data_IF_466272322503
#
_entry.id   IF_466272322503
#
_cell.length_a   1.000
_cell.length_b   1.000
_cell.length_c   1.000
_cell.angle_alpha   90.00
_cell.angle_beta   90.00
_cell.angle_gamma   90.00
#
_symmetry.space_group_name_H-M   'P 1'
#
loop_
_entity.id
_entity.type
_entity.pdbx_description
1 polymer ?
#
# COMPACT_ATOMS: atom_id res chain seq x y z
N UNK A 1 21.33 -83.25 -5.30
CA UNK A 1 21.53 -82.41 -4.52
C UNK A 1 20.44 -81.27 -5.18
N UNK A 2 19.27 -80.63 -4.39
CA UNK A 2 18.75 -79.93 -5.37
C UNK A 2 19.88 -78.34 -5.35
N UNK A 3 18.94 -77.33 -6.25
CA UNK A 3 19.91 -76.15 -6.44
C UNK A 3 20.47 -75.51 -5.01
N UNK A 4 21.40 -75.57 -4.82
CA UNK A 4 21.87 -74.73 -3.26
C UNK A 4 22.74 -72.96 -4.19
N UNK A 5 21.89 -72.13 -3.32
CA UNK A 5 22.68 -70.82 -3.51
C UNK A 5 24.06 -70.78 -3.98
N UNK A 6 24.42 -70.14 -5.17
CA UNK A 6 25.88 -69.92 -5.74
C UNK A 6 27.27 -69.95 -4.63
N UNK A 7 26.81 -69.11 -3.71
CA UNK A 7 27.88 -68.67 -2.24
C UNK A 7 28.34 -69.33 -1.37
N UNK A 8 26.80 -70.22 -1.40
CA UNK A 8 26.89 -71.32 -0.32
C UNK A 8 27.60 -72.54 -1.27
N UNK A 9 27.20 -73.11 -2.39
CA UNK A 9 28.07 -73.86 -3.06
C UNK A 9 29.65 -73.75 -3.04
N UNK A 10 29.96 -72.38 -3.50
CA UNK A 10 31.53 -71.88 -3.19
C UNK A 10 32.28 -72.54 -1.94
N UNK A 11 31.34 -72.31 -0.87
CA UNK A 11 31.69 -72.27 0.66
C UNK A 11 32.14 -73.88 0.75
N UNK A 12 30.94 -74.20 0.42
CA UNK A 12 31.03 -76.04 0.92
C UNK A 12 32.12 -76.49 0.15
N UNK A 13 32.67 -76.25 -1.46
CA UNK A 13 33.65 -76.33 -2.06
C UNK A 13 34.84 -76.04 -1.66
N UNK A 14 35.29 -74.99 -0.89
CA UNK A 14 35.91 -74.49 -0.34
C UNK A 14 36.47 -75.32 1.40
N UNK A 15 35.97 -75.38 1.91
CA UNK A 15 35.51 -75.69 3.20
C UNK A 15 35.62 -77.12 3.73
N UNK A 16 34.68 -77.94 2.89
CA UNK A 16 34.34 -78.94 2.86
C UNK A 16 34.77 -79.98 1.60
N UNK A 17 35.46 -79.66 0.97
CA UNK A 17 35.92 -80.59 -0.15
C UNK A 17 35.08 -80.61 -1.07
N UNK A 18 33.64 -80.35 -1.12
CA UNK A 18 32.43 -80.45 -2.00
C UNK A 18 31.42 -81.41 -1.44
N UNK A 19 31.47 -82.17 -0.97
CA UNK A 19 30.79 -83.15 0.18
C UNK A 19 30.14 -82.45 1.39
N UNK A 20 28.93 -82.67 2.03
CA UNK A 20 28.50 -82.40 2.85
C UNK A 20 28.48 -83.98 3.60
N UNK A 21 29.08 -83.37 5.48
CA UNK A 21 28.08 -85.20 5.96
C UNK A 21 26.99 -85.30 6.01
N UNK A 22 26.26 -86.14 6.53
CA UNK A 22 24.67 -86.44 6.81
C UNK A 22 24.38 -85.44 7.70
N UNK A 23 24.73 -85.29 9.12
CA UNK A 23 24.58 -84.59 10.45
C UNK A 23 24.92 -82.92 9.83
N UNK A 24 25.49 -82.53 8.85
CA UNK A 24 25.07 -81.06 8.73
C UNK A 24 24.20 -80.89 7.24
N UNK A 25 23.84 -81.78 7.14
CA UNK A 25 22.72 -81.83 5.45
C UNK A 25 21.30 -80.27 6.41
N UNK A 26 21.13 -80.24 7.03
CA UNK A 26 20.06 -79.75 7.41
C UNK A 26 20.45 -78.29 7.69
N UNK A 27 21.87 -78.10 8.74
CA UNK A 27 22.31 -77.21 8.63
C UNK A 27 22.40 -75.87 7.22
N UNK A 28 23.00 -77.21 6.44
CA UNK A 28 23.15 -76.79 5.02
C UNK A 28 22.02 -76.04 4.29
N UNK A 29 21.19 -76.99 4.35
CA UNK A 29 19.61 -76.81 3.96
C UNK A 29 18.95 -75.18 4.66
N UNK A 30 19.29 -74.85 5.58
CA UNK A 30 18.54 -74.01 6.64
C UNK A 30 19.60 -72.33 5.94
N UNK A 31 20.83 -72.45 5.64
CA UNK A 31 22.04 -71.65 5.49
C UNK A 31 21.47 -71.19 3.77
N UNK A 32 21.19 -72.34 3.15
CA UNK A 32 20.90 -72.45 1.72
C UNK A 32 19.76 -71.17 1.86
N UNK A 33 18.73 -71.33 2.46
CA UNK A 33 17.28 -70.47 2.20
C UNK A 33 17.73 -69.18 3.10
N UNK A 34 18.34 -68.98 3.86
CA UNK A 34 18.69 -67.52 4.36
C UNK A 34 19.52 -67.07 3.29
N UNK A 35 20.33 -67.57 2.36
CA UNK A 35 20.82 -66.87 1.50
C UNK A 35 19.82 -66.63 0.51
N UNK A 36 19.09 -67.62 -0.09
CA UNK A 36 17.65 -66.87 -1.04
C UNK A 36 16.72 -66.32 -0.42
N UNK A 37 16.64 -66.22 0.70
CA UNK A 37 15.76 -65.15 1.08
C UNK A 37 16.27 -63.74 1.50
N UNK A 38 17.47 -63.69 1.49
CA UNK A 38 18.90 -62.69 1.70
C UNK A 38 18.30 -61.84 0.26
N UNK A 39 18.85 -62.20 -0.47
CA UNK A 39 18.58 -62.36 -2.26
C UNK A 39 17.79 -61.45 -2.97
N UNK A 40 16.44 -62.32 -2.20
CA UNK A 40 14.95 -61.44 -2.34
C UNK A 40 14.73 -60.62 -1.81
N UNK A 41 15.44 -60.36 -0.46
CA UNK A 41 14.85 -59.28 0.47
C UNK A 41 15.86 -57.95 -0.49
N UNK A 42 17.00 -58.20 -0.64
CA UNK A 42 17.97 -56.79 -1.77
C UNK A 42 17.52 -56.93 -3.09
N UNK A 43 16.72 -57.84 -3.74
CA UNK A 43 15.73 -57.63 -5.10
C UNK A 43 14.93 -56.65 -4.42
N UNK A 44 14.23 -56.58 -3.82
CA UNK A 44 12.54 -56.09 -2.93
C UNK A 44 13.27 -54.79 -2.79
N UNK A 45 14.35 -54.69 -2.44
CA UNK A 45 14.76 -53.15 -1.41
C UNK A 45 15.27 -52.32 -2.98
N UNK A 46 15.83 -53.28 -3.66
CA UNK A 46 16.47 -52.31 -5.11
C UNK A 46 15.35 -52.30 -5.90
N UNK A 47 14.49 -52.83 -5.89
CA UNK A 47 13.28 -52.17 -6.77
C UNK A 47 12.51 -50.92 -5.93
N UNK A 48 12.55 -51.19 -4.69
CA UNK A 48 11.88 -49.94 -3.85
C UNK A 48 12.43 -48.95 -4.28
N UNK A 49 13.73 -48.85 -4.12
CA UNK A 49 14.60 -47.37 -4.27
C UNK A 49 14.22 -46.95 -5.88
N UNK A 50 14.47 -47.93 -6.75
CA UNK A 50 14.43 -47.66 -8.23
C UNK A 50 13.09 -46.98 -8.53
N UNK A 51 11.82 -47.47 -7.93
CA UNK A 51 10.61 -46.88 -8.30
C UNK A 51 10.39 -45.36 -7.43
N UNK A 52 10.65 -45.80 -6.13
CA UNK A 52 11.18 -44.47 -5.17
C UNK A 52 12.07 -43.21 -5.94
N UNK A 53 13.23 -43.33 -6.67
CA UNK A 53 13.83 -42.68 -7.81
C UNK A 53 13.19 -42.22 -8.57
N UNK A 54 12.65 -42.80 -9.27
CA UNK A 54 11.44 -42.06 -10.45
C UNK A 54 10.67 -41.61 -10.21
N UNK A 55 9.67 -41.52 -9.31
CA UNK A 55 9.03 -41.11 -8.37
C UNK A 55 9.38 -39.95 -7.74
N UNK A 56 10.22 -39.65 -7.54
CA UNK A 56 11.15 -38.07 -7.08
C UNK A 56 11.22 -37.44 -8.21
N UNK A 57 11.98 -38.31 -9.07
CA UNK A 57 12.18 -37.33 -10.57
C UNK A 57 11.30 -36.77 -11.00
N UNK A 58 9.93 -37.93 -11.53
CA UNK A 58 8.47 -36.88 -11.86
C UNK A 58 8.43 -36.33 -11.11
N UNK A 59 8.18 -36.16 -9.81
CA UNK A 59 7.67 -35.04 -8.69
C UNK A 59 8.75 -33.55 -8.72
N UNK A 60 9.69 -34.18 -9.16
CA UNK A 60 10.96 -32.34 -9.32
C UNK A 60 10.46 -31.92 -10.48
N UNK A 61 10.28 -32.57 -11.61
CA UNK A 61 9.85 -32.11 -12.50
C UNK A 61 8.34 -31.65 -12.43
N UNK A 62 7.37 -31.67 -12.17
CA UNK A 62 6.23 -31.41 -11.82
C UNK A 62 6.18 -29.99 -11.17
N UNK A 63 7.15 -30.10 -9.79
CA UNK A 63 7.51 -29.44 -9.16
C UNK A 63 7.59 -27.67 -10.04
N UNK A 64 8.90 -28.05 -10.76
CA UNK A 64 9.34 -27.34 -11.80
C UNK A 64 8.71 -26.66 -12.30
N UNK A 65 8.23 -27.52 -13.13
CA UNK A 65 7.03 -27.06 -13.96
C UNK A 65 6.16 -25.43 -13.71
N UNK A 66 5.77 -26.16 -12.40
CA UNK A 66 5.11 -25.23 -11.51
C UNK A 66 5.31 -24.01 -11.54
N UNK A 67 6.45 -24.14 -11.03
CA UNK A 67 7.21 -22.88 -10.72
C UNK A 67 7.44 -21.79 -11.48
N UNK A 68 7.66 -22.67 -13.43
CA UNK A 68 8.53 -21.23 -13.93
C UNK A 68 6.45 -21.14 -14.20
N UNK A 69 5.25 -21.97 -14.58
CA UNK A 69 3.86 -21.36 -14.71
C UNK A 69 3.83 -20.61 -13.87
N UNK A 70 4.17 -20.18 -12.63
CA UNK A 70 4.06 -19.08 -11.29
C UNK A 70 4.29 -18.00 -11.82
N UNK A 71 6.17 -18.29 -11.97
CA UNK A 71 7.01 -16.92 -12.54
C UNK A 71 6.23 -16.26 -13.03
N UNK A 72 5.88 -16.79 -14.44
CA UNK A 72 5.54 -16.47 -15.68
C UNK A 72 4.27 -15.58 -15.37
N UNK A 73 3.10 -16.27 -14.59
CA UNK A 73 1.53 -15.61 -14.39
C UNK A 73 2.04 -14.39 -13.24
N UNK A 74 2.97 -14.81 -12.44
CA UNK A 74 3.66 -12.98 -11.70
C UNK A 74 4.07 -12.54 -12.34
N UNK A 75 4.91 -12.35 -13.20
CA UNK A 75 5.47 -11.79 -14.03
C UNK A 75 4.11 -10.98 -15.10
N UNK A 76 3.26 -11.31 -15.12
CA UNK A 76 2.42 -10.63 -16.46
C UNK A 76 1.45 -9.87 -15.42
N UNK A 77 0.94 -10.39 -14.15
CA UNK A 77 0.27 -9.57 -13.20
C UNK A 77 1.46 -8.25 -12.59
N UNK A 78 2.75 -8.45 -11.96
CA UNK A 78 3.54 -7.33 -12.18
C UNK A 78 3.15 -6.06 -13.38
N UNK A 79 3.37 -6.56 -14.54
CA UNK A 79 3.54 -5.55 -15.94
C UNK A 79 2.06 -5.24 -15.92
N UNK A 80 1.00 -5.66 -15.67
CA UNK A 80 -0.45 -4.76 -15.34
C UNK A 80 -0.51 -3.96 -14.26
N UNK A 81 -0.10 -4.60 -13.31
CA UNK A 81 0.06 -3.24 -12.12
C UNK A 81 0.92 -2.17 -12.40
N UNK A 82 2.29 -2.00 -12.94
CA UNK A 82 2.94 -1.06 -13.26
C UNK A 82 2.73 -0.10 -14.43
N UNK A 83 1.31 -0.83 -15.29
CA UNK A 83 0.72 -0.08 -16.48
C UNK A 83 -0.38 0.73 -15.65
N UNK A 84 -1.41 0.02 -14.62
CA UNK A 84 -1.95 0.77 -13.70
C UNK A 84 -1.40 1.70 -12.67
N UNK A 85 -0.38 1.49 -12.28
CA UNK A 85 0.27 2.76 -11.21
C UNK A 85 1.38 3.96 -12.75
N UNK A 86 1.01 3.76 -13.68
CA UNK A 86 1.66 4.71 -14.68
C UNK A 86 0.23 5.68 -14.78
N UNK A 87 -0.78 5.43 -15.09
CA UNK A 87 -2.35 5.79 -15.21
C UNK A 87 -2.79 6.88 -13.78
N UNK A 88 -2.34 5.40 -12.75
CA UNK A 88 -2.56 6.31 -11.40
C UNK A 88 -2.11 7.94 -11.50
N UNK A 89 -0.56 7.55 -11.64
CA UNK A 89 0.26 9.16 -11.32
C UNK A 89 -0.39 10.33 -12.79
N UNK A 90 -0.83 9.30 -13.92
CA UNK A 90 -0.93 10.65 -14.75
C UNK A 90 -2.45 11.44 -13.86
N UNK A 91 -3.39 10.35 -13.66
CA UNK A 91 -4.41 11.50 -12.80
C UNK A 91 -3.45 12.51 -11.50
N UNK A 92 -2.86 12.33 -10.86
CA UNK A 92 -1.88 13.35 -10.03
C UNK A 92 -1.96 14.70 -11.15
N UNK A 93 -2.28 15.62 -10.38
CA UNK A 93 -1.96 17.21 -10.74
C UNK A 93 -0.87 17.67 -11.64
N UNK A 94 -0.36 18.16 -12.21
CA UNK A 94 0.53 18.14 -12.98
C UNK A 94 1.58 19.59 -12.57
N UNK A 95 2.37 20.01 -12.46
CA UNK A 95 2.66 21.49 -12.12
C UNK A 95 2.54 22.61 -12.49
N UNK A 96 1.99 22.48 -13.20
CA UNK A 96 1.13 23.73 -14.08
C UNK A 96 -0.27 24.29 -13.38
N UNK A 97 -0.77 23.25 -12.84
CA UNK A 97 -2.34 23.43 -12.10
C UNK A 97 -1.57 24.71 -11.10
N UNK A 98 -0.52 24.63 -10.23
CA UNK A 98 -0.17 25.26 -8.96
C UNK A 98 0.91 25.96 -8.64
N UNK A 99 1.50 25.99 -9.54
CA UNK A 99 3.08 26.98 -10.06
C UNK A 99 2.60 28.33 -10.03
N UNK A 100 1.48 28.47 -10.14
CA UNK A 100 1.10 30.19 -10.26
C UNK A 100 0.27 30.09 -8.70
N UNK A 101 0.32 29.70 -8.06
CA UNK A 101 -1.24 29.59 -7.00
C UNK A 101 -0.45 29.21 -5.45
N UNK A 102 0.72 28.47 -5.70
CA UNK A 102 1.57 28.18 -4.67
C UNK A 102 2.63 28.89 -4.30
N UNK A 103 3.36 29.90 -3.14
CA UNK A 103 4.71 29.76 -3.26
C UNK A 103 5.62 28.52 -2.79
N UNK A 104 5.00 28.03 -2.30
CA UNK A 104 5.89 26.47 -2.30
C UNK A 104 5.17 25.43 -2.44
N UNK A 105 5.39 24.22 -2.75
CA UNK A 105 4.82 23.14 -2.48
C UNK A 105 5.51 21.68 -2.30
N UNK A 106 5.30 21.06 -1.50
CA UNK A 106 5.82 19.44 -2.40
C UNK A 106 4.63 18.64 -1.69
N UNK A 107 4.79 17.28 -2.13
CA UNK A 107 4.20 15.80 -1.44
C UNK A 107 5.02 14.91 -1.80
N UNK A 108 4.67 14.09 -0.22
CA UNK A 108 4.97 12.95 -0.53
C UNK A 108 3.71 11.87 -0.34
N UNK A 109 4.11 11.56 -1.90
CA UNK A 109 3.19 10.22 -2.31
C UNK A 109 3.48 9.03 -2.34
N UNK A 110 3.45 8.42 -1.44
CA UNK A 110 4.02 6.59 -1.44
C UNK A 110 2.74 6.03 -1.17
N UNK A 111 2.52 4.99 -2.17
CA UNK A 111 1.77 3.85 -2.17
C UNK A 111 2.21 2.49 -1.33
N UNK A 112 2.01 2.03 -0.41
CA UNK A 112 2.21 0.55 0.18
C UNK A 112 2.79 -0.50 -0.59
N UNK A 113 1.84 -0.07 -1.51
CA UNK A 113 1.68 -1.59 -2.86
C UNK A 113 2.07 -0.33 -3.97
N UNK A 114 2.26 -1.37 -5.44
CA UNK A 114 2.66 -0.58 -6.64
C UNK A 114 1.53 0.13 -6.71
N UNK A 115 0.33 0.25 -6.10
CA UNK A 115 -0.66 1.21 -6.60
C UNK A 115 -1.65 1.48 -5.44
N UNK A 116 -2.09 2.20 -4.93
CA UNK A 116 -2.78 2.71 -3.78
C UNK A 116 -3.80 3.59 -3.61
N UNK A 117 -4.87 3.58 -2.36
CA UNK A 117 -5.70 4.46 -2.19
C UNK A 117 -6.15 5.90 -2.42
N UNK A 118 -4.81 6.37 -1.68
CA UNK A 118 -4.28 7.62 -1.23
C UNK A 118 -4.09 8.31 -2.93
N UNK A 119 -4.95 9.92 -2.77
CA UNK A 119 -5.00 11.10 -3.56
C UNK A 119 -5.19 11.84 -3.56
N UNK A 120 -4.08 12.93 -3.89
CA UNK A 120 -4.34 14.22 -3.80
C UNK A 120 -4.30 14.64 -4.66
N UNK A 121 -4.84 16.02 -4.82
CA UNK A 121 -5.90 17.13 -5.83
C UNK A 121 -5.73 18.40 -6.02
N UNK A 122 -5.82 18.92 -6.89
CA UNK A 122 -6.24 21.03 -7.04
C UNK A 122 -6.84 20.90 -8.30
N UNK A 123 -8.15 22.18 -8.02
CA UNK A 123 -9.29 21.84 -8.59
C UNK A 123 -8.10 23.55 -9.26
N UNK A 124 -9.02 22.87 -10.63
CA UNK A 124 -8.92 24.22 -11.74
C UNK A 124 -9.12 25.72 -11.49
N UNK A 125 -9.74 25.82 -9.99
CA UNK A 125 -10.03 27.16 -9.97
C UNK A 125 -11.31 27.99 -10.84
N UNK A 126 -11.59 28.83 -10.13
CA UNK A 126 -13.04 29.96 -10.86
C UNK A 126 -12.25 31.05 -11.35
N UNK A 127 -13.15 31.91 -11.76
CA UNK A 127 -12.83 33.13 -12.10
C UNK A 127 -12.88 33.81 -11.57
N UNK A 128 -12.91 34.07 -9.71
CA UNK A 128 -12.42 34.89 -8.47
C UNK A 128 -10.85 34.39 -8.10
N UNK A 129 -10.38 33.28 -8.97
CA UNK A 129 -9.38 32.77 -8.23
C UNK A 129 -9.38 31.82 -7.31
N UNK A 130 -10.61 31.56 -6.58
CA UNK A 130 -10.09 30.70 -5.39
C UNK A 130 -10.27 29.52 -6.25
N UNK A 131 -9.42 28.20 -5.04
CA UNK A 131 -9.31 27.34 -5.59
C UNK A 131 -9.32 26.33 -4.26
N UNK A 132 -9.24 25.05 -4.88
CA UNK A 132 -8.78 24.43 -3.62
C UNK A 132 -8.24 23.05 -3.66
N UNK A 133 -7.29 22.97 -2.69
CA UNK A 133 -6.29 21.73 -2.06
C UNK A 133 -6.85 20.81 -1.64
N UNK A 134 -7.03 19.34 -2.56
CA UNK A 134 -7.53 17.96 -1.49
C UNK A 134 -6.51 17.06 -1.11
N UNK A 135 -7.33 16.31 -0.16
CA UNK A 135 -6.55 14.75 0.46
C UNK A 135 -7.18 14.24 0.05
N UNK A 136 -7.70 12.61 -0.37
CA UNK A 136 -8.41 11.79 -0.04
C UNK A 136 -7.81 10.23 0.21
N UNK A 137 -8.14 9.55 1.11
CA UNK A 137 -7.44 8.50 1.43
C UNK A 137 -8.71 7.11 1.06
N UNK A 138 -9.04 6.60 0.61
CA UNK A 138 -9.53 5.54 0.25
C UNK A 138 -9.66 4.06 1.05
N UNK A 139 -10.58 3.36 1.46
CA UNK A 139 -10.78 2.23 2.04
C UNK A 139 -9.45 0.98 1.35
N UNK A 140 -8.79 0.82 1.81
CA UNK A 140 -7.69 -0.22 1.10
C UNK A 140 -6.73 0.04 0.09
N UNK A 141 -5.69 -0.49 0.38
CA UNK A 141 -4.38 -0.32 -0.52
C UNK A 141 -4.56 -1.30 -1.56
N UNK A 142 -3.44 -1.26 -2.58
CA UNK A 142 -3.37 -2.20 -3.96
C UNK A 142 -4.39 -1.74 -4.68
N UNK A 143 -5.07 -2.47 -5.58
CA UNK A 143 -6.17 -2.15 -6.94
C UNK A 143 -7.22 -1.98 -6.20
N UNK A 144 -7.57 -3.18 -5.17
CA UNK A 144 -9.08 -1.87 -4.86
C UNK A 144 -9.26 -0.48 -4.11
N UNK A 145 -8.13 -0.14 -3.64
CA UNK A 145 -7.64 1.44 -2.68
C UNK A 145 -7.67 2.40 -4.24
N UNK A 146 -7.06 1.52 -5.16
CA UNK A 146 -6.43 2.56 -6.72
C UNK A 146 -8.17 2.38 -6.65
N UNK A 147 -8.81 1.58 -7.52
CA UNK A 147 -10.00 1.47 -8.30
C UNK A 147 -10.86 2.78 -7.44
N UNK A 148 -10.62 2.61 -6.21
CA UNK A 148 -11.41 3.83 -5.19
C UNK A 148 -10.95 5.34 -5.26
N UNK A 149 -9.72 5.29 -5.65
CA UNK A 149 -9.28 6.37 -5.73
C UNK A 149 -9.30 6.81 -6.88
N UNK A 150 -9.36 6.44 -8.23
CA UNK A 150 -9.67 6.86 -9.34
C UNK A 150 -10.99 7.14 -9.58
N UNK A 151 -12.22 6.47 -8.64
CA UNK A 151 -13.89 6.94 -8.79
C UNK A 151 -13.71 8.63 -8.05
N UNK A 152 -13.23 8.81 -6.74
CA UNK A 152 -12.45 10.16 -5.92
C UNK A 152 -11.88 11.00 -7.04
N UNK A 153 -10.98 10.84 -7.69
CA UNK A 153 -10.73 11.61 -8.33
C UNK A 153 -11.36 12.39 -9.64
N UNK A 154 -12.00 11.43 -10.13
CA UNK A 154 -13.26 11.47 -11.33
C UNK A 154 -14.33 12.31 -10.55
N UNK A 155 -15.00 11.96 -9.25
CA UNK A 155 -15.88 12.72 -9.16
C UNK A 155 -15.64 13.88 -8.55
N UNK A 156 -13.74 14.34 -8.07
CA UNK A 156 -13.55 15.54 -7.81
C UNK A 156 -13.70 16.41 -9.51
N UNK A 157 -12.97 15.99 -10.48
CA UNK A 157 -13.88 16.65 -11.64
C UNK A 157 -14.75 16.97 -11.97
N UNK A 158 -15.59 16.19 -11.70
CA UNK A 158 -16.97 16.40 -12.07
C UNK A 158 -17.70 17.72 -10.93
N UNK A 159 -17.60 17.50 -9.51
CA UNK A 159 -17.88 18.76 -8.46
C UNK A 159 -17.55 19.87 -9.16
N UNK A 160 -15.80 19.97 -8.95
CA UNK A 160 -15.46 21.43 -9.51
C UNK A 160 -15.20 21.66 -10.68
N UNK A 161 -15.81 20.98 -12.00
CA UNK A 161 -15.89 21.38 -13.32
C UNK A 161 -16.92 21.99 -13.43
N UNK A 162 -16.67 23.16 -14.65
CA UNK A 162 -17.53 24.75 -15.43
C UNK A 162 -16.66 25.34 -14.32
N UNK A 163 -15.58 25.70 -13.78
CA UNK A 163 -15.09 26.88 -13.12
C UNK A 163 -16.00 26.99 -11.86
N UNK A 164 -16.77 26.18 -11.21
CA UNK A 164 -17.34 26.30 -10.23
C UNK A 164 -16.59 26.08 -8.86
N UNK A 165 -16.22 26.54 -7.83
CA UNK A 165 -15.57 26.05 -6.64
C UNK A 165 -16.27 26.38 -5.43
N UNK A 166 -16.85 25.08 -5.01
CA UNK A 166 -18.01 24.78 -3.64
C UNK A 166 -17.16 24.88 -3.05
N UNK A 167 -17.82 25.52 -1.55
CA UNK A 167 -17.33 25.33 -0.30
C UNK A 167 -16.71 23.69 -0.12
N UNK A 168 -15.63 23.66 1.09
CA UNK A 168 -14.98 22.93 1.80
C UNK A 168 -16.22 21.74 1.76
N UNK A 169 -16.53 21.80 2.80
CA UNK A 169 -18.18 20.86 3.38
C UNK A 169 -19.21 20.26 2.25
N UNK A 170 -19.56 21.30 1.28
CA UNK A 170 -20.14 21.09 0.14
C UNK A 170 -19.70 20.25 -0.30
N UNK A 171 -18.69 20.06 -0.88
CA UNK A 171 -17.41 19.76 -2.18
C UNK A 171 -17.37 18.10 -1.13
N UNK A 172 -17.22 17.87 -0.02
CA UNK A 172 -17.19 17.25 0.75
C UNK A 172 -18.62 15.82 0.77
N UNK A 173 -19.56 16.49 0.76
CA UNK A 173 -21.08 16.23 0.80
C UNK A 173 -21.59 15.84 -0.60
N UNK A 174 -20.77 15.94 -1.69
CA UNK A 174 -21.01 16.19 -2.96
C UNK A 174 -20.11 14.53 -3.39
N UNK A 175 -18.99 14.67 -3.12
CA UNK A 175 -18.16 13.29 -2.96
C UNK A 175 -18.74 11.99 -2.26
N UNK A 176 -18.92 12.11 -0.75
CA UNK A 176 -19.78 11.03 -0.52
C UNK A 176 -21.09 10.77 -1.32
N UNK A 177 -21.98 11.18 -1.75
CA UNK A 177 -23.35 11.09 -2.30
C UNK A 177 -22.55 10.31 -3.49
N UNK A 178 -21.48 10.61 -4.66
CA UNK A 178 -21.16 10.01 -5.82
C UNK A 178 -20.26 8.59 -5.36
N UNK A 179 -19.88 8.79 -4.57
CA UNK A 179 -19.00 7.34 -4.24
C UNK A 179 -19.75 6.49 -3.72
N UNK A 180 -21.10 6.62 -2.88
CA UNK A 180 -22.11 5.85 -2.59
C UNK A 180 -23.03 5.57 -3.46
N UNK A 181 -22.87 6.37 -4.50
CA UNK A 181 -23.93 5.70 -5.89
C UNK A 181 -22.76 5.20 -6.48
N UNK A 182 -22.02 5.24 -7.08
CA UNK A 182 -20.84 4.73 -7.50
C UNK A 182 -21.01 3.13 -7.25
N UNK A 183 -20.69 2.79 -6.03
CA UNK A 183 -20.47 1.50 -5.16
C UNK A 183 -21.72 1.00 -4.93
N UNK A 184 -23.17 1.88 -5.27
CA UNK A 184 -24.23 1.38 -5.31
C UNK A 184 -24.56 1.33 -3.75
N UNK A 185 -23.62 1.74 -2.78
CA UNK A 185 -23.88 1.79 -1.16
C UNK A 185 -25.08 3.12 -0.41
N UNK A 186 -25.85 3.76 -1.91
CA UNK A 186 -26.97 4.06 -1.51
C UNK A 186 -28.43 3.64 -1.33
N UNK A 187 -28.19 1.44 -1.44
CA UNK A 187 -29.32 1.38 -1.31
C UNK A 187 -29.03 -0.04 -0.21
N UNK A 188 -30.01 -0.73 0.09
CA UNK A 188 -30.50 -1.83 1.08
C UNK A 188 -29.86 -2.75 0.29
N UNK A 189 -29.29 -3.52 1.01
CA UNK A 189 -27.85 -4.85 1.23
C UNK A 189 -26.91 -4.28 -0.27
N UNK A 190 -26.49 -3.70 0.36
CA UNK A 190 -24.76 -3.31 -0.85
C UNK A 190 -23.83 -4.29 -0.09
N UNK A 191 -23.57 -4.65 -1.42
CA UNK A 191 -22.32 -5.77 -1.32
C UNK A 191 -21.37 -5.60 -1.04
N UNK A 192 -20.99 -3.93 -0.85
CA UNK A 192 -19.41 -3.61 -0.14
C UNK A 192 -19.63 -2.48 0.86
N UNK A 193 -18.87 -2.46 1.53
CA UNK A 193 -18.44 -1.42 2.74
C UNK A 193 -17.17 -0.56 2.65
N UNK A 194 -16.96 0.02 1.64
CA UNK A 194 -15.94 0.55 0.84
C UNK A 194 -16.58 2.26 0.91
N UNK A 195 -15.12 2.68 1.62
CA UNK A 195 -15.39 4.62 1.41
C UNK A 195 -14.09 5.35 1.67
N UNK A 196 -14.11 6.39 1.99
CA UNK A 196 -12.88 7.60 2.41
C UNK A 196 -12.92 8.41 3.34
N UNK A 197 -11.53 8.71 3.13
CA UNK A 197 -11.42 9.56 4.59
C UNK A 197 -10.91 11.10 3.66
N UNK A 198 -11.04 12.19 4.05
CA UNK A 198 -11.08 13.16 3.04
C UNK A 198 -10.55 14.92 4.00
N UNK A 199 -9.93 15.31 3.15
CA UNK A 199 -9.81 17.12 3.52
C UNK A 199 -9.80 17.86 2.23
N UNK A 200 -10.12 18.75 2.43
CA UNK A 200 -9.87 20.27 1.36
C UNK A 200 -10.08 21.01 2.24
N UNK A 201 -8.42 22.14 1.32
CA UNK A 201 -8.88 23.11 2.39
C UNK A 201 -9.15 23.85 1.01
N UNK A 202 -9.90 25.12 0.89
CA UNK A 202 -10.15 25.97 -0.46
C UNK A 202 -9.23 27.44 0.20
N UNK A 203 -9.02 28.43 -1.33
CA UNK A 203 -8.40 29.63 -1.00
C UNK A 203 -9.16 30.65 -1.69
N UNK A 204 -9.59 31.49 -0.69
CA UNK A 204 -10.46 32.44 -1.31
C UNK A 204 -9.94 33.95 -1.25
N UNK A 205 -9.03 34.50 -2.56
CA UNK A 205 -8.14 35.63 -2.66
C UNK A 205 -9.41 37.19 -2.91
N UNK A 206 -10.55 36.72 -2.70
CA UNK A 206 -11.62 37.82 -2.46
C UNK A 206 -11.91 38.20 -1.30
N UNK A 207 -12.14 37.18 -0.67
CA UNK A 207 -12.26 37.68 0.98
C UNK A 207 -10.98 37.79 2.08
N UNK A 208 -9.89 37.19 1.55
CA UNK A 208 -8.67 36.84 2.26
C UNK A 208 -8.71 35.99 3.05
N UNK A 209 -9.41 35.08 2.96
CA UNK A 209 -9.54 33.78 3.91
C UNK A 209 -9.42 32.40 3.39
N UNK A 210 -9.38 31.71 4.19
CA UNK A 210 -9.32 30.02 3.71
C UNK A 210 -10.01 29.35 4.24
N UNK A 211 -10.58 28.07 3.96
CA UNK A 211 -11.74 27.43 4.21
C UNK A 211 -11.19 26.25 4.48
N UNK A 212 -11.42 25.41 5.21
CA UNK A 212 -11.27 24.04 6.10
C UNK A 212 -12.51 23.23 6.34
N UNK A 213 -12.38 21.99 5.74
CA UNK A 213 -13.17 21.20 5.63
C UNK A 213 -12.37 19.66 5.67
N UNK A 214 -12.49 18.58 7.02
CA UNK A 214 -12.17 17.36 7.12
C UNK A 214 -13.43 16.38 7.94
N UNK A 215 -12.91 15.49 6.71
CA UNK A 215 -13.42 14.37 7.59
C UNK A 215 -12.13 13.33 7.98
N UNK A 216 -12.17 12.73 9.62
CA UNK A 216 -10.57 12.47 9.77
C UNK A 216 -9.38 12.43 9.00
N UNK A 217 -9.35 13.39 7.79
CA UNK A 217 -7.68 13.95 7.94
C UNK A 217 -7.85 15.51 8.29
N UNK A 218 -6.93 15.94 9.15
CA UNK A 218 -6.69 17.31 9.67
C UNK A 218 -5.93 18.25 8.81
N UNK A 219 -6.10 19.47 9.59
CA UNK A 219 -5.01 20.33 8.57
C UNK A 219 -3.88 20.60 9.73
N UNK A 220 -2.75 20.80 9.68
CA UNK A 220 -1.46 21.41 10.13
C UNK A 220 -1.19 22.84 9.82
N UNK A 221 -0.94 23.58 10.38
CA UNK A 221 -0.85 25.25 10.39
C UNK A 221 0.54 25.63 10.99
N UNK A 222 1.91 25.66 10.42
CA UNK A 222 2.83 25.97 11.28
C UNK A 222 3.46 27.03 10.65
N UNK A 223 3.70 27.68 11.95
CA UNK A 223 4.13 29.10 11.65
C UNK A 223 5.36 29.63 11.73
N UNK A 224 5.46 30.72 11.46
CA UNK A 224 7.10 31.04 11.38
C UNK A 224 7.98 31.32 12.56
N UNK A 225 7.26 31.36 13.71
CA UNK A 225 7.77 31.23 15.11
C UNK A 225 7.57 29.93 15.63
N UNK A 226 7.57 29.03 14.56
CA UNK A 226 7.76 27.48 15.22
C UNK A 226 6.26 26.50 16.08
N UNK A 227 5.44 27.49 16.01
CA UNK A 227 3.81 27.18 16.70
C UNK A 227 3.41 26.16 15.42
N UNK A 228 2.56 25.31 15.51
CA UNK A 228 1.58 24.67 15.03
C UNK A 228 0.90 24.17 15.48
N UNK A 229 -0.53 24.70 14.32
CA UNK A 229 -1.83 24.67 15.20
C UNK A 229 -2.55 23.42 14.42
N UNK A 230 -3.35 22.77 15.06
CA UNK A 230 -3.96 21.61 14.30
C UNK A 230 -5.57 22.28 14.46
N UNK A 231 -6.31 22.06 12.60
CA UNK A 231 -7.70 22.08 12.76
C UNK A 231 -8.20 20.94 12.84
N UNK A 232 -8.58 20.31 13.87
CA UNK A 232 -9.20 19.05 13.73
C UNK A 232 -10.61 18.52 12.79
N UNK A 233 -10.45 17.66 12.10
CA UNK A 233 -11.50 17.09 10.97
C UNK A 233 -12.56 16.17 11.96
N UNK A 234 -13.63 16.19 11.55
CA UNK A 234 -14.99 15.29 11.73
C UNK A 234 -14.21 13.97 11.82
N UNK A 235 -15.05 13.08 12.94
CA UNK A 235 -14.46 11.57 13.04
C UNK A 235 -15.15 10.64 12.17
N UNK A 236 -15.72 11.29 11.74
CA UNK A 236 -16.26 10.25 10.12
C UNK A 236 -15.84 10.33 8.90
N UNK A 237 -15.93 8.71 8.47
CA UNK A 237 -15.83 8.92 6.81
C UNK A 237 -16.99 9.35 6.00
N UNK A 238 -16.54 9.05 4.85
CA UNK A 238 -17.61 9.17 3.49
C UNK A 238 -18.04 7.53 2.33
N UNK A 239 -18.61 7.55 2.35
CA UNK A 239 -19.29 6.20 1.20
C UNK A 239 -19.67 5.39 1.70
N UNK A 240 -20.15 5.66 3.15
CA UNK A 240 -20.24 4.02 3.79
C UNK A 240 -21.97 3.83 3.73
N UNK A 241 -22.35 2.64 3.63
CA UNK A 241 -23.62 2.06 3.66
C UNK A 241 -24.52 2.89 4.59
N UNK A 242 -24.09 2.89 5.97
CA UNK A 242 -24.44 2.51 7.45
C UNK A 242 -24.03 3.92 7.87
N UNK A 243 -23.57 4.56 7.59
CA UNK A 243 -23.56 6.16 8.03
C UNK A 243 -24.04 6.92 7.04
N UNK A 244 -25.37 8.05 8.20
CA UNK A 244 -25.32 9.14 7.79
C UNK A 244 -24.63 10.36 7.68
N UNK A 245 -23.99 10.36 6.86
CA UNK A 245 -23.00 11.26 5.96
C UNK A 245 -23.80 12.68 6.75
N UNK A 246 -22.94 13.35 7.98
CA UNK A 246 -23.64 14.48 8.11
C UNK A 246 -22.36 15.70 7.64
N UNK A 247 -23.09 16.94 7.24
CA UNK A 247 -22.21 18.08 6.58
C UNK A 247 -20.94 18.28 7.30
N UNK A 248 -19.88 18.26 7.03
CA UNK A 248 -18.69 18.39 7.74
C UNK A 248 -18.92 20.04 8.13
N UNK A 249 -18.28 20.37 9.51
CA UNK A 249 -17.74 21.84 10.01
C UNK A 249 -16.92 22.34 8.97
N UNK A 250 -16.95 23.30 8.43
CA UNK A 250 -16.60 24.69 7.92
C UNK A 250 -15.51 25.15 8.70
N UNK A 251 -14.45 25.22 8.41
CA UNK A 251 -13.44 25.82 9.47
C UNK A 251 -13.02 27.36 9.00
N UNK A 252 -13.75 28.29 9.07
CA UNK A 252 -12.87 29.82 8.06
C UNK A 252 -11.72 30.24 9.07
N UNK A 253 -10.82 30.84 8.29
CA UNK A 253 -9.06 30.73 8.99
C UNK A 253 -8.85 31.99 8.56
N UNK A 254 -8.12 33.36 9.18
CA UNK A 254 -7.61 34.12 8.26
C UNK A 254 -6.54 33.54 7.72
N UNK A 255 -5.90 34.47 6.59
CA UNK A 255 -4.94 34.23 5.12
C UNK A 255 -3.48 34.59 6.05
N UNK A 256 -2.62 33.70 6.18
CA UNK A 256 -1.45 33.45 7.32
C UNK A 256 0.02 33.78 6.06
N UNK A 257 0.46 34.69 5.94
CA UNK A 257 1.74 34.83 5.56
C UNK A 257 2.30 34.06 5.54
N UNK A 258 3.51 33.84 4.84
CA UNK A 258 4.27 32.53 5.30
C UNK A 258 3.78 31.47 5.85
N UNK A 259 3.04 31.45 6.44
CA UNK A 259 2.63 29.86 6.94
C UNK A 259 2.47 28.56 6.19
N UNK A 260 3.14 27.36 7.01
CA UNK A 260 3.17 26.33 5.58
C UNK A 260 1.76 25.66 6.44
N UNK A 261 0.89 24.99 5.56
CA UNK A 261 -0.14 24.31 5.69
C UNK A 261 0.09 22.46 5.35
N UNK A 262 -0.14 21.68 5.97
CA UNK A 262 -0.37 20.29 6.01
C UNK A 262 -1.12 19.67 6.10
N UNK A 263 -1.43 18.79 5.51
CA UNK A 263 -2.40 17.67 5.15
C UNK A 263 -2.18 15.90 5.16
N UNK A 264 -2.33 14.95 5.98
CA UNK A 264 -1.92 13.77 5.80
C UNK A 264 -3.03 12.67 5.69
N UNK A 265 -2.99 12.02 4.97
CA UNK A 265 -3.40 10.04 5.25
C UNK A 265 -3.00 9.85 6.45
N UNK A 266 -4.15 8.91 7.23
CA UNK A 266 -3.48 8.27 8.49
C UNK A 266 -2.67 7.39 8.06
N UNK A 267 -2.07 6.66 7.24
CA UNK A 267 -0.91 5.87 6.98
C UNK A 267 0.56 6.24 7.47
N UNK A 268 0.46 7.74 7.38
CA UNK A 268 1.81 8.41 8.46
C UNK A 268 1.50 8.63 9.96
N UNK A 269 0.48 8.61 10.29
CA UNK A 269 -0.13 9.01 11.62
C UNK A 269 0.10 7.28 12.35
N UNK A 270 -0.59 6.28 11.91
CA UNK A 270 -0.95 5.00 12.34
C UNK A 270 0.24 4.27 12.00
N UNK A 271 1.23 4.37 11.48
CA UNK A 271 2.38 3.54 11.10
C UNK A 271 3.21 3.73 12.75
N UNK A 272 3.19 2.45 12.80
CA UNK A 272 3.94 1.60 14.10
C UNK A 272 5.27 1.31 14.27
N UNK A 273 5.82 1.71 15.00
CA UNK A 273 7.27 1.67 14.98
C UNK A 273 7.47 1.62 16.60
N UNK A 274 8.80 1.26 17.01
CA UNK A 274 9.03 0.96 18.84
C UNK A 274 9.54 1.89 19.66
N UNK A 275 8.79 2.25 20.46
CA UNK A 275 9.35 3.18 20.98
C UNK A 275 10.53 3.22 22.07
N UNK A 276 11.63 3.73 22.83
CA UNK A 276 12.53 3.42 24.04
C UNK A 276 12.46 2.47 24.42
N UNK A 277 11.28 2.20 24.89
CA UNK A 277 11.06 0.87 26.11
C UNK A 277 10.95 -0.66 25.00
N UNK A 278 10.91 -0.27 23.96
CA UNK A 278 10.40 -1.94 22.77
C UNK A 278 8.84 -1.64 22.59
N UNK A 279 8.18 -0.95 22.97
CA UNK A 279 6.95 -1.26 22.56
C UNK A 279 6.40 -0.42 21.46
N UNK A 280 5.40 -1.07 20.47
CA UNK A 280 4.49 -0.49 19.78
C UNK A 280 3.55 0.84 20.17
N UNK A 281 3.78 1.46 19.10
CA UNK A 281 3.24 2.57 19.40
C UNK A 281 3.03 3.42 18.00
N UNK A 282 2.05 4.00 17.45
CA UNK A 282 1.69 5.15 16.39
C UNK A 282 2.52 6.38 16.06
N UNK A 283 3.30 6.56 15.20
CA UNK A 283 4.12 7.86 14.60
C UNK A 283 2.78 9.19 15.35
N UNK A 284 1.88 8.84 15.32
CA UNK A 284 0.94 9.86 15.41
C UNK A 284 1.06 11.99 15.32
N UNK A 285 -0.29 12.06 15.86
CA UNK A 285 -0.17 13.77 15.19
C UNK A 285 1.19 14.94 16.34
N UNK A 286 1.25 14.43 17.82
CA UNK A 286 2.86 14.83 18.32
C UNK A 286 4.19 14.98 18.04
N UNK A 287 4.53 13.33 17.00
CA UNK A 287 5.59 13.30 15.99
C UNK A 287 5.54 14.73 15.06
N UNK A 288 4.45 14.13 14.35
CA UNK A 288 4.25 15.02 13.08
C UNK A 288 4.52 16.63 13.55
N UNK A 289 3.91 17.37 14.44
CA UNK A 289 3.77 18.49 14.50
C UNK A 289 4.90 18.98 15.22
N UNK A 290 5.77 17.76 15.80
CA UNK A 290 7.67 18.52 16.25
C UNK A 290 8.09 18.81 14.73
N UNK A 291 7.86 17.72 13.88
CA UNK A 291 8.92 17.68 12.96
C UNK A 291 8.40 19.11 12.05
N UNK A 292 7.11 19.53 11.88
CA UNK A 292 6.96 20.37 11.41
C UNK A 292 7.21 21.96 12.01
N UNK A 293 7.13 21.83 13.48
CA UNK A 293 7.69 22.83 13.80
C UNK A 293 9.28 23.02 13.72
N UNK A 294 9.88 22.00 13.93
CA UNK A 294 11.40 22.33 13.55
C UNK A 294 11.71 23.09 12.23
N UNK A 295 11.06 22.59 11.11
CA UNK A 295 11.04 22.78 9.92
C UNK A 295 9.99 24.06 9.18
N UNK A 296 9.80 24.92 9.97
CA UNK A 296 8.43 25.55 10.07
C UNK A 296 9.16 26.88 9.10
N UNK A 297 10.54 27.11 9.15
CA UNK A 297 11.19 27.86 8.13
C UNK A 297 11.98 27.48 6.48
N UNK A 298 12.01 26.05 7.12
CA UNK A 298 12.98 24.95 5.96
C UNK A 298 12.63 24.77 4.49
N UNK A 299 11.55 25.46 4.07
CA UNK A 299 10.54 25.07 2.85
C UNK A 299 9.58 23.92 2.89
N UNK A 300 8.99 23.43 2.39
CA UNK A 300 7.89 22.39 1.71
C UNK A 300 8.97 21.20 1.31
N UNK A 301 9.45 21.05 0.42
CA UNK A 301 10.39 20.15 -0.10
C UNK A 301 11.17 19.78 1.29
N UNK A 302 11.95 20.59 2.10
CA UNK A 302 12.98 20.09 2.99
C UNK A 302 11.98 19.48 4.24
N UNK A 303 10.65 20.07 4.27
CA UNK A 303 9.42 19.42 5.76
C UNK A 303 9.48 18.14 4.98
N UNK A 304 9.05 18.42 4.23
CA UNK A 304 8.43 16.37 3.34
C UNK A 304 9.13 15.56 3.66
N UNK A 305 11.11 16.14 3.22
CA UNK A 305 12.41 14.98 3.65
C UNK A 305 12.08 14.65 5.11
N UNK A 306 12.42 15.73 6.41
CA UNK A 306 12.17 15.56 7.52
C UNK A 306 11.30 14.39 7.99
N UNK A 307 9.79 14.72 7.14
CA UNK A 307 8.83 13.80 7.49
C UNK A 307 8.83 12.35 7.06
N UNK A 308 9.64 12.34 5.70
CA UNK A 308 9.88 10.91 5.26
C UNK A 308 10.74 10.35 6.18
N UNK A 309 11.84 10.81 6.30
CA UNK A 309 13.16 10.43 7.19
C UNK A 309 12.72 10.19 8.47
N UNK A 310 12.00 11.38 9.13
CA UNK A 310 11.09 10.54 10.57
C UNK A 310 10.40 9.03 10.72
N UNK A 311 9.86 9.39 9.63
CA UNK A 311 8.44 7.96 9.45
C UNK A 311 9.88 6.94 9.18
N UNK A 312 10.56 6.71 8.18
CA UNK A 312 11.50 5.47 8.71
C UNK A 312 12.78 5.52 9.84
N UNK A 313 12.69 6.49 10.50
CA UNK A 313 13.17 6.11 11.49
C UNK A 313 12.51 5.61 12.49
N UNK A 314 10.73 5.85 12.64
CA UNK A 314 10.31 5.40 13.39
C UNK A 314 9.90 3.87 13.11
N UNK A 315 9.47 3.82 11.85
CA UNK A 315 9.03 2.56 11.25
C UNK A 315 10.20 1.34 11.50
N UNK A 316 11.37 1.91 11.38
CA UNK A 316 12.45 0.26 11.59
C UNK A 316 12.36 -0.90 10.69
N UNK A 317 12.26 -1.87 11.99
CA UNK A 317 12.20 -3.15 10.72
C UNK A 317 10.65 -4.01 11.01
N UNK A 318 9.74 -2.74 11.27
CA UNK A 318 8.15 -2.94 11.06
C UNK A 318 7.71 -2.45 9.61
N UNK A 319 6.61 -3.75 9.26
CA UNK A 319 6.25 -3.16 7.92
C UNK A 319 5.44 -2.26 7.85
N UNK A 320 5.60 -1.58 6.28
CA UNK A 320 4.77 -1.07 6.21
C UNK A 320 2.97 -1.09 6.23
N UNK A 321 1.93 -0.49 7.03
CA UNK A 321 0.36 -0.42 7.02
C UNK A 321 -0.02 -0.33 6.02
N UNK A 322 0.14 1.08 5.63
CA UNK A 322 -1.11 1.52 4.40
C UNK A 322 -0.28 2.52 4.00
N UNK A 323 -0.88 2.74 2.68
CA UNK A 323 -0.36 4.49 2.14
C UNK A 323 -0.10 5.53 2.64
N UNK A 324 0.65 6.39 2.32
CA UNK A 324 1.17 7.25 2.81
C UNK A 324 1.42 8.96 1.79
N UNK A 325 0.17 9.81 2.11
CA UNK A 325 0.22 11.01 1.53
C UNK A 325 0.16 12.26 2.42
N UNK A 326 1.56 13.19 2.51
CA UNK A 326 1.35 14.00 3.22
C UNK A 326 1.93 14.94 2.12
N UNK A 327 0.88 16.30 1.93
CA UNK A 327 1.05 17.49 1.25
C UNK A 327 1.40 18.55 2.12
N UNK A 328 2.45 19.55 1.84
CA UNK A 328 2.82 20.67 2.69
C UNK A 328 2.60 21.89 1.37
N UNK A 329 2.48 22.99 1.96
CA UNK A 329 2.32 24.26 0.94
C UNK A 329 1.96 25.24 1.69
N UNK A 330 2.88 26.24 0.82
CA UNK A 330 2.50 28.08 1.40
C UNK A 330 1.96 28.74 0.48
N UNK A 331 0.89 29.85 1.03
CA UNK A 331 0.51 30.60 0.26
C UNK A 331 1.06 31.82 -0.23
N UNK A 332 1.05 32.30 -1.82
CA UNK A 332 1.87 33.37 -1.87
C UNK A 332 1.03 34.60 -0.83
N UNK A 333 1.73 36.00 -0.32
CA UNK A 333 1.40 36.78 -0.22
C UNK A 333 -0.31 37.29 -0.85
N UNK A 334 -1.13 37.68 -0.42
CA UNK A 334 -2.17 38.29 -0.91
C UNK A 334 -1.80 39.24 -1.59
N UNK A 335 -0.88 40.05 -1.79
CA UNK A 335 -0.59 41.23 -2.78
C UNK A 335 0.05 40.58 -4.06
N UNK A 336 1.27 39.17 -3.81
CA UNK A 336 1.02 38.23 -4.83
C UNK A 336 0.32 37.68 -5.44
N UNK A 337 -0.84 36.94 -4.96
CA UNK A 337 -1.45 36.17 -5.58
C UNK A 337 -2.64 37.20 -6.72
N UNK A 338 -2.73 38.35 -5.82
CA UNK A 338 -3.61 39.46 -6.45
C UNK A 338 -2.95 39.82 -8.19
N UNK A 339 -1.75 40.09 -7.91
CA UNK A 339 -0.92 40.54 -9.03
C UNK A 339 -0.72 39.51 -10.44
N UNK A 340 -0.71 38.04 -9.82
CA UNK A 340 -1.07 36.62 -10.96
C UNK A 340 -2.24 36.88 -11.31
N UNK A 341 -3.38 36.88 -10.69
CA UNK A 341 -4.33 37.36 -11.37
C UNK A 341 -5.28 38.03 -12.12
N UNK A 342 -4.46 39.17 -12.33
CA UNK A 342 -4.40 40.37 -13.31
C UNK A 342 -4.59 39.52 -14.66
N UNK A 343 -5.57 39.73 -15.75
CA UNK A 343 -5.67 39.43 -16.82
C UNK A 343 -4.62 39.92 -17.45
N UNK A 344 -3.79 39.60 -18.17
CA UNK A 344 -2.85 39.98 -19.39
C UNK A 344 -3.43 40.98 -19.85
N UNK A 345 -2.57 42.56 -20.12
CA UNK A 345 -3.64 43.36 -21.06
C UNK A 345 -3.71 42.92 -21.97
N UNK A 346 -4.95 43.00 -22.85
CA UNK A 346 -5.30 42.07 -24.46
C UNK A 346 -4.15 43.11 -24.84
N UNK A 347 -3.39 42.75 -26.12
CA UNK A 347 -2.43 43.72 -26.95
C UNK A 347 -3.40 43.25 -28.38
#
# INVERSE_FOLDING_TARGET
>A
MPATHRLLQRQVKKHLGGAVAPELEAFVQAVDGAYIDMDNDKSMVERSLELSSKELEELNDAVRKKQEELAVAMQQIMESLQYASRLQRAQLPQPDRFVNRLRDFAVLWSPRDTIGGDLWWISPGDAEGRFSIVVVDCTGHGVPGAMLSLLASTSLEQIYGHHREPGPAEALMQLDHVIRKGLNQDKAGASSDDGCDGAILQVDPTTQKIYFAGCRIDLYCAETDATVLRVGAERFSMGYPDDVFRKPQQHEMAWQNNAMYVMSSDGLLDQVGRNENGNLRSFGHQRLMKVLAQNANSGCTSTINSVSDSLKQWQGAESRRDDVTVIAFVLPSFEELKALNKPSPTT
#
